data_IF_521651907662
#
_entry.id   IF_521651907662
#
_cell.length_a   1.000
_cell.length_b   1.000
_cell.length_c   1.000
_cell.angle_alpha   90.00
_cell.angle_beta   90.00
_cell.angle_gamma   90.00
#
_symmetry.space_group_name_H-M   'P 1'
#
loop_
_entity.id
_entity.type
_entity.pdbx_description
1 polymer ?
#
# COMPACT_ATOMS: atom_id res chain seq x y z
N UNK A 1 -0.75 92.80 -13.50
CA UNK A 1 0.58 92.08 -12.79
C UNK A 1 0.10 91.05 -12.43
N UNK A 2 0.46 89.82 -12.87
CA UNK A 2 -0.44 88.15 -12.83
C UNK A 2 1.00 87.51 -12.38
N UNK A 3 0.95 87.10 -10.82
CA UNK A 3 2.28 86.21 -10.40
C UNK A 3 2.73 84.84 -11.03
N UNK A 4 3.15 85.19 -12.08
CA UNK A 4 3.45 83.54 -13.10
C UNK A 4 4.05 82.77 -12.15
N UNK A 5 4.57 82.81 -9.88
CA UNK A 5 5.51 81.85 -9.92
C UNK A 5 4.43 81.12 -8.73
N UNK A 6 2.88 81.55 -8.69
CA UNK A 6 2.22 80.74 -7.69
C UNK A 6 1.76 78.98 -8.83
N UNK A 7 1.80 79.36 -9.98
CA UNK A 7 1.56 78.18 -10.92
C UNK A 7 3.02 76.95 -11.29
N UNK A 8 3.70 77.25 -10.92
CA UNK A 8 4.84 76.02 -10.68
C UNK A 8 4.98 75.42 -9.96
N UNK A 9 5.22 75.89 -8.59
CA UNK A 9 4.03 75.12 -7.32
C UNK A 9 3.84 73.66 -7.45
N UNK A 10 2.28 73.97 -8.11
CA UNK A 10 1.03 73.24 -7.56
C UNK A 10 1.39 72.24 -8.86
N UNK A 11 2.27 72.25 -9.79
CA UNK A 11 2.34 71.44 -10.67
C UNK A 11 3.51 70.16 -10.43
N UNK A 12 4.64 71.09 -9.88
CA UNK A 12 5.84 69.92 -9.27
C UNK A 12 5.01 68.92 -8.17
N UNK A 13 4.38 69.13 -7.17
CA UNK A 13 3.76 68.16 -6.19
C UNK A 13 2.75 67.71 -6.73
N UNK A 14 2.34 67.84 -7.60
CA UNK A 14 0.77 66.72 -8.53
C UNK A 14 1.52 65.74 -9.41
N UNK A 15 2.93 66.00 -9.72
CA UNK A 15 3.88 65.39 -10.50
C UNK A 15 4.13 64.27 -9.52
N UNK A 16 4.74 64.76 -8.48
CA UNK A 16 5.88 63.84 -7.22
C UNK A 16 4.51 63.03 -6.95
N UNK A 17 3.06 63.28 -6.57
CA UNK A 17 2.57 62.15 -5.97
C UNK A 17 1.68 61.34 -6.83
N UNK A 18 1.48 62.03 -7.90
CA UNK A 18 0.69 60.57 -9.42
C UNK A 18 2.28 59.85 -9.76
N UNK A 19 3.53 60.15 -9.67
CA UNK A 19 4.24 59.37 -10.43
C UNK A 19 4.53 58.15 -8.96
N UNK A 20 4.02 58.66 -7.37
CA UNK A 20 4.27 57.43 -6.46
C UNK A 20 3.54 56.63 -6.68
N UNK A 21 2.24 56.67 -6.66
CA UNK A 21 1.07 55.73 -6.63
C UNK A 21 1.29 55.15 -8.02
N UNK A 22 1.88 55.21 -9.23
CA UNK A 22 1.64 53.88 -10.38
C UNK A 22 2.91 53.57 -10.11
N UNK A 23 3.82 53.57 -9.45
CA UNK A 23 5.13 52.68 -8.91
C UNK A 23 4.69 51.23 -7.24
N UNK A 24 3.60 52.57 -6.71
CA UNK A 24 3.26 51.47 -5.77
C UNK A 24 2.04 50.39 -6.31
N UNK A 25 1.07 50.71 -7.11
CA UNK A 25 0.53 49.87 -8.11
C UNK A 25 1.37 48.67 -9.05
N UNK A 26 2.31 49.22 -9.71
CA UNK A 26 2.99 48.67 -10.28
C UNK A 26 3.83 46.95 -9.00
N UNK A 27 4.43 47.77 -8.48
CA UNK A 27 5.06 47.04 -7.21
C UNK A 27 3.88 45.51 -6.52
N UNK A 28 3.01 46.56 -6.04
CA UNK A 28 1.95 45.34 -5.33
C UNK A 28 1.70 44.67 -6.50
N UNK A 29 1.42 44.91 -7.73
CA UNK A 29 0.64 43.80 -8.82
C UNK A 29 1.99 43.36 -9.19
N UNK A 30 3.12 43.27 -9.12
CA UNK A 30 4.11 42.47 -9.21
C UNK A 30 4.43 41.01 -8.49
N UNK A 31 3.86 41.47 -6.90
CA UNK A 31 3.56 40.59 -5.84
C UNK A 31 2.77 39.67 -6.32
N UNK A 32 1.50 40.01 -6.04
CA UNK A 32 0.78 38.93 -6.55
C UNK A 32 0.49 38.19 -7.44
N UNK A 33 1.00 38.50 -8.64
CA UNK A 33 1.40 38.17 -10.17
C UNK A 33 2.21 36.69 -9.91
N UNK A 34 3.19 36.68 -9.21
CA UNK A 34 4.14 35.69 -8.60
C UNK A 34 3.65 34.77 -7.71
N UNK A 35 2.66 35.15 -6.85
CA UNK A 35 2.16 34.04 -6.02
C UNK A 35 1.06 33.09 -6.50
N UNK A 36 0.40 33.54 -7.84
CA UNK A 36 -0.83 33.19 -8.64
C UNK A 36 -0.21 32.05 -9.55
N UNK A 37 1.12 33.16 -10.36
CA UNK A 37 1.84 31.89 -10.70
C UNK A 37 2.11 30.65 -10.24
N UNK A 38 3.09 30.30 -9.27
CA UNK A 38 3.36 29.82 -7.58
C UNK A 38 2.29 28.62 -7.81
N UNK A 39 1.04 28.79 -7.43
CA UNK A 39 -0.48 28.29 -7.51
C UNK A 39 -0.70 27.51 -8.36
N UNK A 40 -0.83 28.52 -9.16
CA UNK A 40 -1.25 27.79 -10.84
C UNK A 40 -0.21 26.57 -11.34
N UNK A 41 1.13 26.93 -10.90
CA UNK A 41 2.00 25.74 -11.22
C UNK A 41 2.29 24.53 -10.53
N UNK A 42 1.86 24.65 -9.13
CA UNK A 42 1.44 23.85 -7.91
C UNK A 42 0.62 23.04 -7.97
N UNK A 43 -0.76 23.37 -8.63
CA UNK A 43 -1.82 22.80 -9.25
C UNK A 43 -2.01 22.15 -10.46
N UNK A 44 -1.07 22.43 -11.26
CA UNK A 44 -0.66 21.70 -12.67
C UNK A 44 0.09 20.54 -12.71
N UNK A 45 0.74 20.64 -11.74
CA UNK A 45 2.07 19.77 -11.16
C UNK A 45 1.08 18.77 -10.37
N UNK A 46 0.37 19.06 -9.42
CA UNK A 46 -0.46 18.54 -8.34
C UNK A 46 -1.24 17.37 -9.43
N UNK A 47 -2.80 18.29 -10.42
CA UNK A 47 -2.73 17.37 -11.48
C UNK A 47 -2.37 16.12 -12.02
N UNK A 48 -0.95 16.45 -12.92
CA UNK A 48 -0.52 15.66 -13.50
C UNK A 48 0.08 14.42 -12.56
N UNK A 49 0.28 14.29 -11.23
CA UNK A 49 0.91 13.54 -10.53
C UNK A 49 -0.46 12.55 -9.91
N UNK A 50 -1.26 13.39 -9.53
CA UNK A 50 -2.55 12.56 -9.37
C UNK A 50 -3.52 11.44 -10.70
N UNK A 51 -3.12 12.15 -11.62
CA UNK A 51 -3.59 11.39 -12.82
C UNK A 51 -2.70 10.16 -12.81
N UNK A 52 -1.58 10.43 -12.63
CA UNK A 52 -0.31 9.41 -13.03
C UNK A 52 -0.53 8.06 -11.69
N UNK A 53 -0.40 8.80 -10.24
CA UNK A 53 -0.95 7.80 -9.46
C UNK A 53 -2.64 6.87 -9.82
N UNK A 54 -3.27 7.30 -10.31
CA UNK A 54 -4.53 6.85 -10.78
C UNK A 54 -4.36 5.87 -11.65
N UNK A 55 -3.68 6.30 -12.84
CA UNK A 55 -3.25 4.86 -13.64
C UNK A 55 -2.80 3.58 -12.95
N UNK A 56 -1.78 4.08 -12.02
CA UNK A 56 -0.70 3.26 -11.47
C UNK A 56 -1.82 2.53 -10.12
N UNK A 57 -2.56 2.67 -9.12
CA UNK A 57 -3.17 2.63 -8.38
C UNK A 57 -4.09 1.64 -8.91
N UNK A 58 -4.88 1.65 -10.40
CA UNK A 58 -5.31 0.67 -10.92
C UNK A 58 -4.77 -0.10 -11.05
N UNK A 59 -3.11 -0.33 -12.11
CA UNK A 59 -2.34 -1.25 -12.40
C UNK A 59 -2.25 -2.52 -11.22
N UNK A 60 -2.17 -1.49 -9.86
CA UNK A 60 -1.37 -2.08 -9.08
C UNK A 60 -2.39 -3.10 -8.04
N UNK A 61 -3.87 -2.25 -8.20
CA UNK A 61 -4.64 -2.86 -7.39
C UNK A 61 -4.93 -4.30 -8.58
N UNK A 62 -5.12 -4.52 -9.57
CA UNK A 62 -5.08 -5.57 -10.60
C UNK A 62 -4.73 -7.08 -10.50
N UNK A 63 -2.95 -6.31 -10.68
CA UNK A 63 -2.20 -6.99 -9.85
C UNK A 63 -2.07 -7.37 -8.42
N UNK A 64 -2.62 -6.64 -7.62
CA UNK A 64 -3.00 -7.30 -6.28
C UNK A 64 -4.07 -8.47 -6.18
N UNK A 65 -4.91 -8.23 -6.81
CA UNK A 65 -6.15 -9.28 -7.15
C UNK A 65 -5.66 -10.80 -7.75
N UNK A 66 -4.70 -10.35 -8.37
CA UNK A 66 -3.77 -11.65 -9.40
C UNK A 66 -2.98 -12.15 -8.29
N UNK A 67 -2.43 -11.87 -7.48
CA UNK A 67 -1.48 -12.33 -6.65
C UNK A 67 -2.49 -12.93 -5.36
N UNK A 68 -3.57 -12.19 -5.05
CA UNK A 68 -4.02 -12.58 -3.92
C UNK A 68 -5.36 -14.52 -4.08
N UNK A 69 -5.25 -14.27 -5.83
CA UNK A 69 -6.15 -15.13 -6.17
C UNK A 69 -5.29 -16.26 -6.61
N UNK A 70 -3.61 -15.79 -6.88
CA UNK A 70 -3.21 -17.24 -6.78
C UNK A 70 -2.35 -17.92 -5.57
N UNK A 71 -2.50 -16.61 -4.46
CA UNK A 71 -2.23 -17.58 -3.08
C UNK A 71 -3.96 -18.48 -2.51
N UNK A 72 -4.84 -17.87 -2.58
CA UNK A 72 -6.04 -18.17 -2.26
C UNK A 72 -6.17 -19.87 -3.00
N UNK A 73 -5.94 -19.82 -4.21
CA UNK A 73 -6.24 -21.13 -4.79
C UNK A 73 -5.07 -22.13 -4.32
N UNK A 74 -3.57 -21.40 -4.22
CA UNK A 74 -2.41 -22.58 -3.25
C UNK A 74 -2.93 -22.86 -2.17
N UNK A 75 -3.50 -22.38 -0.80
CA UNK A 75 -4.50 -22.33 0.03
C UNK A 75 -5.57 -23.19 0.04
N UNK A 76 -6.43 -23.22 -0.71
CA UNK A 76 -7.30 -24.37 -0.74
C UNK A 76 -6.77 -25.37 -1.27
N UNK A 77 -5.41 -25.43 -2.48
CA UNK A 77 -5.27 -26.97 -3.24
C UNK A 77 -4.18 -27.25 -1.82
N UNK A 78 -3.77 -26.51 -0.42
CA UNK A 78 -2.86 -26.98 0.19
C UNK A 78 -3.98 -27.43 1.85
N UNK A 79 -4.58 -27.10 1.99
CA UNK A 79 -6.18 -27.52 2.92
C UNK A 79 -6.45 -28.46 2.70
N UNK A 80 -6.84 -28.64 1.20
CA UNK A 80 -7.39 -30.18 0.68
C UNK A 80 -6.74 -31.46 0.51
N UNK A 81 -5.38 -30.80 0.21
CA UNK A 81 -3.96 -31.85 0.82
C UNK A 81 -3.62 -32.49 1.92
N UNK A 82 -4.16 -31.56 2.45
CA UNK A 82 -3.94 -31.69 4.23
C UNK A 82 -5.23 -32.61 4.63
N UNK A 83 -6.22 -32.36 4.23
CA UNK A 83 -7.78 -33.40 4.46
C UNK A 83 -7.17 -35.03 4.47
N UNK A 84 -6.80 -34.47 2.77
CA UNK A 84 -6.80 -36.42 1.99
C UNK A 84 -5.30 -36.87 2.48
N UNK A 85 -4.62 -36.68 3.11
CA UNK A 85 -3.39 -36.60 4.07
C UNK A 85 -3.79 -37.30 5.36
N UNK A 86 -4.43 -36.79 5.99
CA UNK A 86 -5.25 -37.21 7.19
C UNK A 86 -5.82 -38.44 6.90
N UNK A 87 -7.12 -37.40 6.00
CA UNK A 87 -7.94 -39.47 5.61
C UNK A 87 -6.72 -40.50 5.50
N UNK A 88 -6.17 -40.43 5.00
CA UNK A 88 -5.40 -41.68 4.41
C UNK A 88 -4.57 -41.75 5.15
N UNK A 89 -3.74 -41.27 6.48
CA UNK A 89 -3.36 -42.02 7.43
C UNK A 89 -3.96 -42.57 8.22
N UNK A 90 -5.80 -41.83 8.76
CA UNK A 90 -6.52 -42.85 9.35
C UNK A 90 -7.05 -43.86 8.71
N UNK A 91 -7.16 -43.73 7.42
CA UNK A 91 -7.50 -45.35 6.67
C UNK A 91 -6.42 -46.26 6.75
N UNK A 92 -4.97 -45.95 6.59
CA UNK A 92 -4.20 -46.51 6.63
C UNK A 92 -4.02 -47.14 8.65
N UNK A 93 -4.24 -46.19 9.52
CA UNK A 93 -4.16 -46.79 10.68
C UNK A 93 -5.03 -47.71 10.88
N UNK A 94 -6.17 -47.61 10.72
CA UNK A 94 -7.02 -48.99 10.69
C UNK A 94 -7.12 -50.49 9.70
N UNK A 95 -6.23 -50.22 8.70
CA UNK A 95 -5.78 -51.52 7.92
C UNK A 95 -4.62 -51.76 8.95
N UNK A 96 -3.78 -50.76 9.29
CA UNK A 96 -2.47 -51.90 10.34
C UNK A 96 -3.06 -52.63 11.34
N UNK A 97 -4.15 -51.71 12.07
CA UNK A 97 -4.90 -52.21 13.67
C UNK A 97 -5.90 -53.90 13.09
N UNK A 98 -6.36 -53.75 11.93
CA UNK A 98 -7.24 -54.97 11.20
C UNK A 98 -6.27 -56.06 10.76
N UNK A 99 -5.18 -55.58 10.54
CA UNK A 99 -3.91 -56.74 10.34
C UNK A 99 -3.12 -57.43 11.30
N UNK A 100 -2.80 -55.99 12.28
CA UNK A 100 -2.95 -56.81 13.44
C UNK A 100 -3.50 -57.22 14.85
N UNK A 101 -4.48 -56.94 14.33
CA UNK A 101 -5.18 -57.54 15.62
C UNK A 101 -5.67 -59.25 15.18
N UNK A 102 -5.18 -60.11 14.30
CA UNK A 102 -5.16 -61.44 14.11
C UNK A 102 -4.24 -61.97 15.00
N UNK A 103 -2.94 -61.51 15.21
CA UNK A 103 -1.68 -61.80 15.01
C UNK A 103 -1.12 -61.50 16.94
N UNK A 104 -0.01 -62.29 17.56
CA UNK A 104 0.07 -61.85 18.75
C UNK A 104 1.36 -60.71 19.24
N UNK A 105 1.37 -60.03 17.79
CA UNK A 105 2.05 -58.92 17.58
C UNK A 105 0.84 -57.15 17.90
N UNK A 106 -0.06 -57.13 18.78
CA UNK A 106 -1.32 -56.81 18.39
C UNK A 106 -0.42 -55.42 19.26
N UNK A 107 0.20 -55.32 20.21
CA UNK A 107 0.75 -54.61 21.09
C UNK A 107 1.78 -53.34 20.10
N UNK A 108 2.57 -54.12 18.76
CA UNK A 108 3.54 -53.22 18.11
C UNK A 108 2.77 -52.96 17.02
N UNK A 109 1.44 -53.51 16.67
CA UNK A 109 0.72 -52.50 15.76
C UNK A 109 0.15 -50.95 16.03
N UNK A 110 -0.41 -51.29 17.59
CA UNK A 110 -1.02 -49.96 17.87
C UNK A 110 0.11 -48.85 18.45
N UNK A 111 1.59 -49.52 18.72
CA UNK A 111 2.79 -48.49 18.72
C UNK A 111 2.91 -47.99 17.38
N UNK A 112 2.87 -48.58 16.07
CA UNK A 112 3.23 -48.43 14.74
C UNK A 112 2.24 -47.30 14.27
N UNK A 113 1.18 -47.75 14.36
CA UNK A 113 0.24 -46.76 14.52
C UNK A 113 0.38 -45.16 14.74
N UNK A 114 0.29 -45.59 16.59
CA UNK A 114 0.72 -44.13 17.40
C UNK A 114 1.92 -43.32 16.76
N UNK A 115 3.10 -44.23 16.43
CA UNK A 115 4.36 -43.26 15.69
C UNK A 115 3.96 -42.73 14.10
N UNK A 116 2.92 -43.63 13.31
CA UNK A 116 2.65 -43.22 12.23
C UNK A 116 1.99 -41.69 12.36
N UNK A 117 1.07 -41.77 13.15
CA UNK A 117 -0.14 -40.71 13.46
C UNK A 117 1.30 -39.47 13.80
N UNK A 118 1.94 -39.16 15.14
CA UNK A 118 2.65 -38.59 15.62
C UNK A 118 3.56 -37.86 14.59
N UNK A 119 3.65 -38.48 13.18
CA UNK A 119 4.49 -38.23 12.29
C UNK A 119 4.22 -37.38 11.02
N UNK A 120 2.29 -37.71 11.09
CA UNK A 120 1.41 -37.09 10.17
C UNK A 120 0.91 -35.27 11.02
N UNK A 121 0.88 -35.61 12.19
CA UNK A 121 1.04 -34.11 12.83
C UNK A 121 1.71 -33.58 12.89
N UNK A 122 3.27 -33.94 13.14
CA UNK A 122 4.22 -33.21 12.68
C UNK A 122 4.26 -32.39 11.67
N UNK A 123 4.05 -33.29 9.90
CA UNK A 123 4.02 -33.25 9.08
C UNK A 123 2.80 -31.89 8.88
N UNK A 124 2.02 -32.10 9.31
CA UNK A 124 0.75 -30.88 9.18
C UNK A 124 0.79 -30.22 10.09
N UNK A 125 1.76 -29.98 11.09
CA UNK A 125 2.02 -28.83 11.92
C UNK A 125 3.07 -28.03 11.19
N UNK A 126 4.43 -28.46 10.33
CA UNK A 126 5.26 -28.09 9.81
C UNK A 126 4.82 -27.48 8.58
N UNK A 127 3.55 -27.86 7.52
CA UNK A 127 3.12 -27.31 6.55
C UNK A 127 2.96 -26.14 7.03
N UNK A 128 1.85 -26.24 8.02
CA UNK A 128 0.41 -25.38 8.42
C UNK A 128 1.41 -24.04 8.81
N UNK A 129 2.37 -24.08 9.72
CA UNK A 129 3.56 -23.05 10.02
C UNK A 129 3.93 -22.86 8.83
N UNK A 130 4.63 -23.33 7.46
CA UNK A 130 5.12 -22.80 6.27
C UNK A 130 4.00 -21.81 5.29
N UNK A 131 3.22 -22.18 5.61
CA UNK A 131 1.47 -21.81 5.21
C UNK A 131 1.48 -20.04 5.47
N UNK A 132 1.42 -20.21 7.24
CA UNK A 132 1.27 -19.14 7.79
C UNK A 132 2.70 -17.90 7.54
N UNK A 133 3.78 -18.41 7.50
CA UNK A 133 4.84 -18.00 7.32
C UNK A 133 4.82 -17.31 6.01
N UNK A 134 4.53 -17.88 4.90
CA UNK A 134 4.36 -17.88 3.27
C UNK A 134 3.00 -16.37 3.61
N UNK A 135 2.07 -16.29 4.25
CA UNK A 135 1.06 -15.56 4.25
C UNK A 135 1.05 -14.43 4.90
N UNK A 136 2.15 -14.38 5.81
CA UNK A 136 2.75 -13.33 6.79
C UNK A 136 3.61 -11.77 6.32
N UNK A 137 4.23 -12.33 5.28
CA UNK A 137 5.33 -11.75 4.49
C UNK A 137 4.67 -11.41 2.97
N UNK A 138 3.24 -11.91 2.27
CA UNK A 138 2.74 -11.74 1.20
C UNK A 138 2.02 -9.91 1.18
N UNK A 139 1.81 -9.61 2.42
CA UNK A 139 1.49 -7.94 2.02
C UNK A 139 2.18 -6.89 2.67
N UNK A 140 3.38 -7.56 3.13
CA UNK A 140 4.80 -6.62 4.04
C UNK A 140 4.98 -5.22 2.72
N UNK A 141 5.12 -5.50 1.58
CA UNK A 141 5.56 -4.80 0.49
C UNK A 141 4.60 -3.98 0.36
N UNK A 142 3.34 -4.24 0.24
CA UNK A 142 2.14 -2.87 -0.11
C UNK A 142 1.65 -2.41 0.78
N UNK A 143 2.03 -2.74 2.36
CA UNK A 143 1.80 -1.99 3.25
C UNK A 143 2.77 -0.91 3.64
N UNK A 144 4.20 -1.40 3.28
CA UNK A 144 4.95 -0.59 3.30
C UNK A 144 5.19 0.74 2.58
N UNK A 145 4.52 0.07 1.39
CA UNK A 145 4.66 1.32 -0.25
C UNK A 145 3.24 2.74 0.14
N UNK A 146 2.23 1.85 1.13
CA UNK A 146 0.59 2.46 1.64
C UNK A 146 1.63 3.66 2.26
N UNK A 147 2.25 2.84 3.67
CA UNK A 147 2.65 3.36 4.51
C UNK A 147 3.81 4.80 3.93
N UNK A 148 4.28 4.55 2.92
CA UNK A 148 4.98 5.64 2.09
C UNK A 148 4.41 7.08 1.58
N UNK A 149 2.97 6.55 0.79
CA UNK A 149 2.62 7.53 0.05
C UNK A 149 1.57 8.36 1.29
N UNK A 150 1.21 7.43 2.23
CA UNK A 150 0.37 8.59 3.63
C UNK A 150 1.56 9.26 4.02
N UNK A 151 2.47 8.89 4.31
CA UNK A 151 3.97 9.79 4.87
C UNK A 151 4.14 10.91 4.32
N UNK A 152 3.99 10.84 2.87
CA UNK A 152 4.04 11.88 1.43
C UNK A 152 3.17 12.97 1.51
N UNK A 153 2.18 12.41 1.92
CA UNK A 153 0.61 13.30 1.55
C UNK A 153 0.62 13.93 2.54
N UNK A 154 1.53 13.11 4.22
CA UNK A 154 1.09 14.04 5.72
C UNK A 154 2.22 15.26 5.53
N UNK A 155 3.26 15.07 5.07
CA UNK A 155 4.10 15.61 4.62
C UNK A 155 4.12 17.17 3.88
N UNK A 156 3.68 16.68 3.40
CA UNK A 156 2.61 18.11 2.20
C UNK A 156 1.86 19.13 2.77
N UNK A 157 1.16 18.66 3.91
CA UNK A 157 0.39 19.48 4.90
C UNK A 157 0.99 20.41 5.57
#
# INVERSE_FOLDING_TARGET
MECHWCQCCCWFVAWLFAGASSLISKALASDGRNYLEIIQRLRASAAIVLMQLELHGRLAGIEWQQEKNRLQQLLIASVLGLVFLSCCLFCAGLLVITLGWSTDYRLHSIVGVLFFYSAGVVLCYLRCKHLAALGATAFAATRAEIAADIALIRSQL
#
